data_IF_156143835290
#
_entry.id   IF_156143835290
#
_cell.length_a   1.000
_cell.length_b   1.000
_cell.length_c   1.000
_cell.angle_alpha   90.00
_cell.angle_beta   90.00
_cell.angle_gamma   90.00
#
_symmetry.space_group_name_H-M   'P 1'
#
loop_
_entity.id
_entity.type
_entity.pdbx_description
1 polymer ?
#
# COMPACT_ATOMS: atom_id res chain seq x y z
N UNK A 1 -2.17 5.35 -24.28
CA UNK A 1 -3.70 5.10 -23.27
C UNK A 1 -3.56 5.94 -22.35
N UNK A 2 -4.97 5.75 -21.25
CA UNK A 2 -4.55 6.36 -20.21
C UNK A 2 -3.75 5.86 -19.14
N UNK A 3 -3.06 6.11 -18.15
CA UNK A 3 -1.31 6.04 -17.31
C UNK A 3 -2.73 5.51 -16.47
N UNK A 4 -2.39 3.80 -16.30
CA UNK A 4 -2.83 2.88 -14.73
C UNK A 4 -2.28 4.09 -13.31
N UNK A 5 -3.18 4.74 -13.17
CA UNK A 5 -2.31 5.84 -11.57
C UNK A 5 -2.42 5.16 -10.44
N UNK A 6 -2.40 3.89 -10.43
CA UNK A 6 -2.65 2.78 -9.03
C UNK A 6 -2.21 1.53 -9.73
N UNK A 7 -2.13 0.74 -8.48
CA UNK A 7 -1.36 -0.65 -9.06
C UNK A 7 -2.59 -1.38 -8.63
N UNK A 8 -3.24 -2.85 -9.81
CA UNK A 8 -4.25 -3.18 -9.53
C UNK A 8 -4.06 -4.24 -8.07
N UNK A 9 -5.66 -4.48 -8.09
CA UNK A 9 -5.98 -5.16 -6.78
C UNK A 9 -5.56 -6.83 -7.46
N UNK A 10 -5.23 -7.74 -5.82
CA UNK A 10 -4.71 -9.06 -6.16
C UNK A 10 -6.13 -9.42 -6.53
N UNK A 11 -6.06 -10.98 -7.21
CA UNK A 11 -7.07 -11.72 -7.74
C UNK A 11 -7.72 -12.24 -6.05
N UNK A 12 -8.64 -12.85 -5.47
CA UNK A 12 -9.33 -13.31 -4.47
C UNK A 12 -8.56 -14.53 -4.35
N UNK A 13 -8.05 -15.33 -4.88
CA UNK A 13 -7.16 -16.37 -4.63
C UNK A 13 -5.65 -16.40 -4.00
N UNK A 14 -5.10 -14.78 -4.85
CA UNK A 14 -4.01 -14.67 -4.40
C UNK A 14 -4.18 -13.70 -2.37
N UNK A 15 -5.59 -12.82 -2.38
CA UNK A 15 -5.86 -12.66 -1.53
C UNK A 15 -5.79 -13.56 -0.20
N UNK A 16 -6.63 -14.90 -0.49
CA UNK A 16 -6.73 -15.48 0.43
C UNK A 16 -5.59 -16.61 1.04
N UNK A 17 -4.76 -17.12 -0.07
CA UNK A 17 -3.45 -17.43 0.01
C UNK A 17 -2.50 -17.08 1.06
N UNK A 18 -2.61 -15.05 1.01
CA UNK A 18 -1.32 -14.69 1.60
C UNK A 18 -1.88 -13.75 2.80
N UNK A 19 -3.21 -14.16 3.05
CA UNK A 19 -3.71 -13.82 4.32
C UNK A 19 -3.78 -14.99 5.77
N UNK A 20 -3.76 -16.81 4.53
CA UNK A 20 -3.94 -18.12 5.46
C UNK A 20 -1.77 -18.22 5.32
N UNK A 21 -0.90 -17.33 4.63
CA UNK A 21 0.44 -17.51 5.26
C UNK A 21 0.92 -16.55 6.13
N UNK A 22 -0.17 -15.29 6.35
CA UNK A 22 -0.01 -13.97 7.05
C UNK A 22 1.38 -13.07 6.84
N UNK A 23 1.24 -13.27 5.28
CA UNK A 23 1.66 -12.16 4.50
C UNK A 23 0.94 -11.10 4.59
N UNK A 24 -0.15 -11.13 4.61
CA UNK A 24 -1.02 -9.85 4.28
C UNK A 24 -2.03 -9.99 5.57
N UNK A 25 -2.60 -8.67 5.73
CA UNK A 25 -3.40 -8.68 6.81
C UNK A 25 -4.85 -7.64 6.96
N UNK A 26 -5.90 -8.60 7.08
CA UNK A 26 -7.32 -7.55 7.34
C UNK A 26 -7.26 -6.25 8.35
N UNK A 27 -7.93 -4.74 8.21
CA UNK A 27 -7.50 -3.76 8.71
C UNK A 27 -8.89 -3.01 8.28
N UNK A 28 -8.91 -1.65 9.33
CA UNK A 28 -10.06 -0.38 8.85
C UNK A 28 -8.97 0.29 8.17
N UNK A 29 -9.31 0.90 7.40
CA UNK A 29 -8.83 2.26 7.31
C UNK A 29 -8.99 3.28 7.52
N UNK A 30 -8.38 4.53 7.96
CA UNK A 30 -8.93 5.93 8.55
C UNK A 30 -8.21 6.82 7.60
N UNK A 31 -8.74 7.74 6.98
CA UNK A 31 -8.20 8.73 6.01
C UNK A 31 -7.79 9.79 7.12
N UNK A 32 -6.70 10.78 7.12
CA UNK A 32 -6.02 11.85 7.68
C UNK A 32 -7.23 13.08 7.06
N UNK A 33 -7.93 13.72 7.68
CA UNK A 33 -8.41 14.99 7.27
C UNK A 33 -7.82 15.94 7.03
N UNK A 34 -6.69 16.18 7.80
CA UNK A 34 -5.75 17.48 7.47
C UNK A 34 -4.93 16.82 6.11
N UNK A 35 -4.53 15.98 6.05
CA UNK A 35 -3.24 15.30 5.04
C UNK A 35 -4.01 14.21 4.67
N UNK A 36 -4.69 14.26 3.31
CA UNK A 36 -5.24 13.15 2.39
C UNK A 36 -4.02 12.42 1.92
N UNK A 37 -2.83 12.30 1.90
CA UNK A 37 -1.36 11.60 1.94
C UNK A 37 -1.42 10.68 2.75
N UNK A 38 -1.86 10.74 3.31
CA UNK A 38 -1.86 10.15 4.78
C UNK A 38 -2.77 9.50 5.42
N UNK A 39 -2.91 7.76 5.95
CA UNK A 39 -3.92 7.09 6.19
C UNK A 39 -3.20 6.39 7.08
N UNK A 40 -4.45 5.56 8.08
CA UNK A 40 -4.23 4.72 9.07
C UNK A 40 -4.60 3.80 8.89
N UNK A 41 -4.37 2.64 9.23
CA UNK A 41 -5.08 0.74 8.99
C UNK A 41 -5.10 0.38 10.67
N UNK A 42 -6.07 0.68 11.29
CA UNK A 42 -6.44 0.39 12.74
C UNK A 42 -6.49 -1.33 12.66
N UNK A 43 -6.02 -1.65 13.45
CA UNK A 43 -5.85 -3.36 13.95
C UNK A 43 -6.46 -3.00 15.22
N UNK A 44 -7.21 -4.81 15.21
CA UNK A 44 -8.29 -4.96 16.65
C UNK A 44 -6.62 -5.79 17.37
N UNK A 45 -6.54 -4.69 18.91
CA UNK A 45 -5.71 -5.94 19.95
C UNK A 45 -4.43 -5.13 19.68
N UNK A 46 -4.12 -3.94 18.64
CA UNK A 46 -2.62 -3.46 18.46
C UNK A 46 -2.82 -2.02 19.16
N UNK A 47 -2.22 -1.69 19.62
CA UNK A 47 -2.43 0.13 20.50
C UNK A 47 -1.77 1.03 19.67
N UNK A 48 -1.06 0.60 18.79
CA UNK A 48 -0.53 1.47 17.34
C UNK A 48 -1.16 0.94 15.96
N UNK A 49 -1.49 2.23 15.20
CA UNK A 49 -2.25 2.21 13.75
C UNK A 49 -0.60 1.69 12.75
N UNK A 50 -1.09 1.31 11.79
CA UNK A 50 -0.33 1.25 10.54
C UNK A 50 -0.21 2.05 9.44
N UNK A 51 0.77 3.30 9.25
CA UNK A 51 1.26 4.55 8.60
C UNK A 51 0.82 4.09 7.21
N UNK A 52 -0.22 4.65 6.21
CA UNK A 52 0.00 4.28 4.82
C UNK A 52 0.18 5.54 4.72
N UNK A 53 1.39 6.21 3.92
CA UNK A 53 1.83 7.23 3.25
C UNK A 53 1.87 6.87 1.29
N UNK A 54 1.27 8.35 1.11
CA UNK A 54 0.90 8.83 -0.66
C UNK A 54 -0.43 7.47 -1.19
N UNK A 55 -0.72 8.42 -1.69
CA UNK A 55 -2.20 7.69 -2.62
C UNK A 55 -1.94 6.56 -3.30
N UNK A 56 -0.77 6.23 -3.90
CA UNK A 56 -0.73 4.82 -4.46
C UNK A 56 -0.41 4.05 -3.90
N UNK A 57 -0.67 3.85 -2.43
CA UNK A 57 -0.08 3.02 -1.22
C UNK A 57 -1.75 2.88 -0.34
N UNK A 58 -2.47 4.25 -0.58
CA UNK A 58 -4.07 3.75 -0.15
C UNK A 58 -4.74 3.32 -1.23
N UNK A 59 -4.22 2.83 -2.17
CA UNK A 59 -4.70 2.21 -3.52
C UNK A 59 -6.37 2.44 -3.65
N UNK A 60 -6.83 3.38 -3.61
CA UNK A 60 -8.01 3.67 -4.32
C UNK A 60 -9.37 3.77 -2.80
N UNK A 61 -8.26 3.13 -1.74
CA UNK A 61 -9.17 2.97 -0.83
C UNK A 61 -10.27 4.62 -0.27
N UNK A 62 -11.12 4.12 0.73
CA UNK A 62 -11.89 5.50 0.98
C UNK A 62 -12.46 5.18 2.54
N UNK A 63 -12.58 6.38 3.09
CA UNK A 63 -12.90 6.27 4.79
C UNK A 63 -13.47 5.22 4.77
N UNK A 64 -12.76 4.38 6.19
CA UNK A 64 -13.80 3.59 7.04
C UNK A 64 -14.02 1.75 6.17
N UNK A 65 -12.96 1.85 5.13
CA UNK A 65 -13.34 0.43 4.09
C UNK A 65 -12.52 -0.50 5.07
N UNK A 66 -12.72 -1.68 4.73
CA UNK A 66 -11.85 -3.19 5.38
C UNK A 66 -10.69 -3.35 3.93
N UNK A 67 -9.59 -3.08 4.72
CA UNK A 67 -8.56 -3.47 3.60
C UNK A 67 -7.65 -4.46 3.80
N UNK A 68 -7.08 -5.27 3.01
CA UNK A 68 -6.22 -6.18 2.75
C UNK A 68 -4.81 -5.24 2.52
N UNK A 69 -3.95 -5.49 3.71
CA UNK A 69 -2.54 -5.03 3.46
C UNK A 69 -1.52 -5.84 3.91
N UNK A 70 -0.13 -5.42 3.31
CA UNK A 70 1.51 -5.85 3.15
C UNK A 70 2.19 -5.00 4.32
N UNK A 71 2.86 -5.61 4.80
CA UNK A 71 3.37 -4.54 5.76
C UNK A 71 5.22 -4.70 4.90
N UNK A 72 5.89 -3.67 4.75
CA UNK A 72 6.92 -3.20 4.03
C UNK A 72 7.93 -3.48 4.99
N UNK A 73 9.16 -3.93 4.45
CA UNK A 73 10.06 -3.82 5.02
C UNK A 73 10.37 -2.74 6.18
N UNK A 74 11.11 -3.60 7.05
CA UNK A 74 11.39 -2.02 8.34
C UNK A 74 12.39 -1.83 7.96
N UNK A 75 13.25 -1.12 6.93
CA UNK A 75 14.10 -0.61 6.61
C UNK A 75 13.24 0.74 5.70
N UNK A 76 12.32 0.25 4.77
CA UNK A 76 11.93 1.41 4.55
C UNK A 76 10.14 2.01 5.15
N UNK A 77 10.02 1.69 6.29
CA UNK A 77 8.92 2.46 7.66
C UNK A 77 9.58 3.66 7.46
N UNK A 78 8.58 4.75 7.83
CA UNK A 78 9.07 5.68 7.89
C UNK A 78 7.79 6.52 8.95
N UNK A 79 8.60 7.18 9.79
CA UNK A 79 7.17 7.98 11.19
C UNK A 79 6.51 8.84 9.97
N UNK A 80 5.17 9.67 11.02
CA UNK A 80 4.14 10.62 10.08
C UNK A 80 5.05 11.44 10.20
N UNK A 81 5.97 12.16 10.31
CA UNK A 81 7.06 13.41 10.17
C UNK A 81 7.74 13.56 8.58
N UNK A 82 7.91 12.16 8.31
CA UNK A 82 8.22 11.69 6.72
C UNK A 82 9.84 11.31 7.11
N UNK A 83 10.27 11.01 8.34
CA UNK A 83 11.86 10.41 8.51
C UNK A 83 11.36 9.11 8.40
N UNK A 84 12.74 8.29 8.40
CA UNK A 84 13.33 6.79 8.70
C UNK A 84 13.71 7.24 10.74
N UNK A 85 13.49 5.98 10.51
CA UNK A 85 14.13 5.51 11.85
C UNK A 85 15.89 6.00 12.46
N UNK A 86 16.43 6.84 11.18
CA UNK A 86 17.61 7.55 11.99
C UNK A 86 17.39 8.84 11.71
N UNK A 87 15.94 9.59 11.39
CA UNK A 87 15.92 10.59 11.29
C UNK A 87 15.80 11.51 10.22
N UNK A 88 16.51 10.49 9.14
CA UNK A 88 16.83 11.02 7.47
C UNK A 88 14.92 11.44 7.00
N UNK A 89 15.09 12.62 6.16
CA UNK A 89 13.81 12.75 5.32
C UNK A 89 14.16 11.86 4.02
N UNK A 90 12.95 11.79 3.30
CA UNK A 90 13.36 10.78 1.91
C UNK A 90 13.72 11.54 1.44
N UNK A 91 15.22 10.96 0.40
CA UNK A 91 16.06 12.04 -0.32
C UNK A 91 15.37 12.27 -1.14
N UNK A 92 14.61 13.58 -1.99
CA UNK A 92 14.34 14.06 -3.35
C UNK A 92 12.52 14.00 -3.11
N UNK A 93 11.97 15.16 -2.75
CA UNK A 93 10.32 14.97 -2.54
C UNK A 93 9.76 14.98 -3.95
N UNK A 94 9.82 14.03 -4.95
CA UNK A 94 9.21 14.01 -6.05
C UNK A 94 8.80 12.60 -6.16
N UNK A 95 8.83 11.44 -5.43
CA UNK A 95 8.55 9.83 -5.97
C UNK A 95 7.10 10.01 -5.85
N UNK A 96 6.04 10.63 -5.58
CA UNK A 96 4.40 10.29 -6.19
C UNK A 96 4.73 10.72 -7.60
N UNK A 97 5.11 11.32 -7.85
CA UNK A 97 5.22 11.35 -10.12
C UNK A 97 5.79 10.46 -10.49
N UNK A 98 7.31 9.82 -10.10
CA UNK A 98 8.36 9.35 -11.15
C UNK A 98 8.16 7.76 -10.67
N UNK A 99 7.82 6.64 -10.40
CA UNK A 99 7.08 5.36 -10.23
C UNK A 99 6.58 5.13 -11.45
N UNK A 100 6.82 5.48 -12.69
CA UNK A 100 6.18 4.90 -13.64
C UNK A 100 6.86 3.05 -13.95
N UNK A 101 7.44 2.24 -12.89
CA UNK A 101 7.60 1.24 -13.36
C UNK A 101 6.17 0.42 -14.47
N UNK A 102 6.34 0.26 -16.11
CA UNK A 102 5.68 -0.43 -16.44
C UNK A 102 5.71 -1.71 -15.85
N UNK A 103 4.67 -1.94 -15.11
CA UNK A 103 4.11 -3.20 -14.32
C UNK A 103 3.55 -4.31 -15.95
N UNK A 104 4.64 -5.01 -16.55
CA UNK A 104 4.35 -5.87 -17.72
C UNK A 104 2.69 -6.32 -17.45
N UNK A 105 2.30 -6.04 -18.88
CA UNK A 105 0.75 -6.84 -18.51
C UNK A 105 1.19 -8.01 -19.09
N UNK A 106 0.68 -9.03 -17.90
CA UNK A 106 0.90 -10.63 -17.59
C UNK A 106 0.92 -10.94 -19.14
N UNK A 107 1.55 -11.46 -19.23
CA UNK A 107 1.50 -12.73 -20.55
C UNK A 107 0.40 -13.55 -20.00
N UNK A 108 -0.93 -13.49 -20.41
CA UNK A 108 -1.89 -14.70 -20.73
C UNK A 108 -0.75 -16.01 -21.58
N UNK A 109 -0.58 -16.81 -20.58
CA UNK A 109 -0.09 -18.03 -21.07
C UNK A 109 -0.94 -18.49 -21.91
N UNK A 110 -0.77 -18.65 -23.47
CA UNK A 110 -1.83 -19.26 -24.20
C UNK A 110 -2.08 -20.59 -23.74
N UNK A 111 -2.75 -21.13 -23.78
CA UNK A 111 -3.21 -22.70 -23.59
C UNK A 111 -2.36 -23.47 -25.04
N UNK A 112 -1.38 -24.18 -24.71
CA UNK A 112 -0.80 -25.24 -25.37
C UNK A 112 -1.63 -26.08 -26.19
N UNK A 113 -1.45 -26.19 -27.30
CA UNK A 113 -2.12 -27.00 -28.87
C UNK A 113 -2.51 -28.25 -28.01
#
# INVERSE_FOLDING_TARGET
GPRRRYPPHWSKERVAAALESGEARVGRIRMNANNRREAYITLKGVPHDVLVQGLRRQNRAIEADEVVYVLLDVSEWRRPDGKDANGRGRPGGRDDEREEEEIPEGEDAEPLP
#
